data_IF_855795624576
#
_entry.id   IF_855795624576
#
_cell.length_a   1.000
_cell.length_b   1.000
_cell.length_c   1.000
_cell.angle_alpha   90.00
_cell.angle_beta   90.00
_cell.angle_gamma   90.00
#
_symmetry.space_group_name_H-M   'P 1'
#
loop_
_entity.id
_entity.type
_entity.pdbx_description
1 polymer ?
#
# COMPACT_ATOMS: atom_id res chain seq x y z
N UNK A 1 17.70 3.47 -16.35
CA UNK A 1 17.03 3.40 -16.87
C UNK A 1 16.19 3.56 -17.45
N UNK A 2 16.08 5.03 -17.83
CA UNK A 2 14.70 5.51 -17.65
C UNK A 2 14.36 5.71 -18.84
N UNK A 3 12.83 5.50 -19.16
CA UNK A 3 11.55 6.13 -19.56
C UNK A 3 11.16 4.62 -20.42
N UNK A 4 11.02 3.57 -20.24
CA UNK A 4 10.39 2.38 -20.60
C UNK A 4 9.50 2.68 -19.45
N UNK A 5 8.17 2.78 -20.07
CA UNK A 5 6.84 2.00 -19.24
C UNK A 5 5.66 0.89 -18.94
N UNK A 6 4.92 0.30 -17.91
CA UNK A 6 4.78 -0.77 -17.65
C UNK A 6 4.24 -1.88 -18.96
N UNK A 7 3.84 -1.16 -19.92
CA UNK A 7 3.59 -1.87 -21.26
C UNK A 7 4.91 -2.50 -21.84
N UNK A 8 6.04 -1.64 -21.79
CA UNK A 8 6.76 -2.56 -22.71
C UNK A 8 7.73 -3.52 -22.08
N UNK A 9 8.12 -4.70 -22.96
CA UNK A 9 8.44 -6.13 -22.34
C UNK A 9 9.92 -5.89 -22.02
N UNK A 10 9.89 -6.42 -20.72
CA UNK A 10 11.43 -5.90 -20.06
C UNK A 10 11.94 -7.41 -19.43
N UNK A 11 13.42 -7.78 -18.95
CA UNK A 11 13.22 -9.04 -18.45
C UNK A 11 13.31 -8.87 -16.68
N UNK A 12 12.21 -8.79 -15.88
CA UNK A 12 11.60 -8.55 -14.76
C UNK A 12 13.15 -8.92 -14.04
N UNK A 13 14.41 -9.68 -14.16
CA UNK A 13 15.34 -9.84 -12.58
C UNK A 13 16.34 -8.68 -13.49
N UNK A 14 16.04 -8.13 -14.35
CA UNK A 14 17.16 -6.87 -13.85
C UNK A 14 16.26 -5.58 -14.82
N UNK A 15 15.17 -5.41 -14.32
CA UNK A 15 14.45 -4.26 -14.66
C UNK A 15 14.30 -3.40 -13.77
N UNK A 16 15.01 -3.75 -12.37
CA UNK A 16 15.11 -2.91 -11.33
C UNK A 16 16.57 -3.14 -10.42
N UNK A 17 17.41 -1.86 -9.31
CA UNK A 17 18.10 -2.21 -9.24
C UNK A 17 18.07 -3.43 -8.08
N UNK A 18 19.38 -3.83 -7.92
CA UNK A 18 19.81 -5.48 -6.95
C UNK A 18 19.95 -4.89 -5.90
N UNK A 19 19.86 -5.47 -4.68
CA UNK A 19 20.11 -4.29 -3.29
C UNK A 19 21.89 -4.40 -3.30
N UNK A 20 22.28 -3.87 -2.86
CA UNK A 20 23.75 -3.75 -2.51
C UNK A 20 24.16 -3.34 -0.88
N UNK A 21 25.24 -2.84 -0.98
CA UNK A 21 25.67 -2.54 0.66
C UNK A 21 25.51 -0.62 0.71
N UNK A 22 24.58 -0.03 -0.25
CA UNK A 22 24.92 1.35 -0.48
C UNK A 22 22.96 1.32 0.07
N UNK A 23 22.50 0.35 0.48
CA UNK A 23 20.96 0.16 1.15
C UNK A 23 21.06 0.01 2.49
N UNK A 24 21.92 -0.12 2.86
CA UNK A 24 22.08 0.07 4.41
C UNK A 24 21.75 0.95 4.95
N UNK A 25 20.85 1.81 5.35
CA UNK A 25 20.55 2.83 6.19
C UNK A 25 19.75 2.87 7.08
N UNK A 26 19.41 3.73 7.70
CA UNK A 26 18.08 3.72 9.06
C UNK A 26 17.52 5.08 9.10
N UNK A 27 16.38 5.00 9.42
CA UNK A 27 15.63 6.47 9.66
C UNK A 27 14.61 6.46 11.06
N UNK A 28 14.27 7.51 11.36
CA UNK A 28 13.35 7.05 12.32
C UNK A 28 12.30 6.94 11.77
N UNK A 29 11.00 6.59 12.61
CA UNK A 29 9.67 6.01 11.71
C UNK A 29 8.98 7.74 12.47
N UNK A 30 8.22 7.65 10.94
CA UNK A 30 8.09 7.12 9.70
C UNK A 30 8.55 7.32 8.47
N UNK A 31 9.85 7.82 8.70
CA UNK A 31 10.77 7.98 7.79
C UNK A 31 10.24 8.57 6.48
N UNK A 32 11.14 8.76 5.23
CA UNK A 32 10.87 9.87 4.15
C UNK A 32 11.64 8.99 2.70
N UNK A 33 10.92 8.69 2.17
CA UNK A 33 11.14 8.26 0.98
C UNK A 33 12.10 9.07 -0.02
N UNK A 34 11.83 10.46 0.28
CA UNK A 34 13.03 11.24 -0.11
C UNK A 34 14.19 10.98 0.29
N UNK A 35 14.34 10.80 1.06
CA UNK A 35 15.47 10.25 2.00
C UNK A 35 16.22 9.25 1.48
N UNK A 36 15.58 8.28 1.24
CA UNK A 36 16.46 7.12 0.71
C UNK A 36 17.22 6.84 -0.30
N UNK A 37 18.06 5.73 -0.08
CA UNK A 37 19.45 5.41 -0.71
C UNK A 37 19.22 4.50 -1.25
N UNK A 38 19.16 3.58 -2.58
CA UNK A 38 18.37 4.69 -3.50
C UNK A 38 17.35 5.07 -3.30
N UNK A 39 16.44 5.91 -4.00
CA UNK A 39 15.25 6.48 -3.68
C UNK A 39 14.32 5.39 -4.34
N UNK A 40 13.10 4.88 -3.65
CA UNK A 40 12.27 3.79 -4.59
C UNK A 40 11.43 4.44 -5.81
N UNK A 41 11.06 4.12 -6.37
CA UNK A 41 10.73 4.28 -8.23
C UNK A 41 8.98 3.38 -7.59
N UNK A 42 8.26 4.45 -7.27
CA UNK A 42 6.82 4.80 -7.28
C UNK A 42 6.23 4.93 -8.64
N UNK A 43 6.59 4.78 -10.04
CA UNK A 43 5.56 4.95 -11.16
C UNK A 43 5.80 6.53 -11.46
N UNK A 44 6.66 7.10 -11.04
CA UNK A 44 6.39 9.10 -11.25
C UNK A 44 6.93 9.17 -12.58
N UNK A 45 7.51 8.60 -13.43
CA UNK A 45 8.74 8.54 -14.26
C UNK A 45 7.57 7.72 -15.69
N UNK A 46 7.68 6.20 -14.98
CA UNK A 46 6.98 5.21 -16.21
C UNK A 46 5.81 5.12 -16.03
N UNK A 47 4.92 5.31 -15.02
CA UNK A 47 3.48 4.57 -14.91
C UNK A 47 2.83 5.16 -16.27
N UNK A 48 2.38 4.52 -17.27
CA UNK A 48 1.31 5.17 -18.10
C UNK A 48 -0.34 5.02 -17.85
N UNK A 49 -1.00 6.04 -17.64
CA UNK A 49 -2.27 5.70 -17.48
C UNK A 49 -3.35 5.55 -18.91
N UNK A 50 -4.22 4.74 -19.00
CA UNK A 50 -5.28 5.03 -19.96
C UNK A 50 -6.26 4.45 -19.29
N UNK A 51 -6.87 5.56 -18.80
CA UNK A 51 -8.73 5.62 -18.58
C UNK A 51 -8.82 4.58 -17.72
N UNK A 52 -8.41 3.48 -17.05
CA UNK A 52 -9.52 2.61 -16.10
C UNK A 52 -9.95 2.75 -15.17
N UNK A 53 -9.58 4.23 -14.30
CA UNK A 53 -10.40 4.66 -13.45
C UNK A 53 -10.87 5.62 -13.86
N UNK A 54 -11.25 6.51 -14.68
CA UNK A 54 -11.99 7.90 -15.39
C UNK A 54 -13.10 7.79 -14.57
N UNK A 55 -13.09 9.34 -13.03
CA UNK A 55 -14.20 9.82 -12.63
C UNK A 55 -14.13 9.01 -11.42
N UNK A 56 -13.53 7.70 -11.21
CA UNK A 56 -13.96 7.11 -9.90
C UNK A 56 -12.45 8.35 -9.02
N UNK A 57 -13.49 7.67 -7.41
CA UNK A 57 -13.63 8.85 -6.04
C UNK A 57 -12.33 7.47 -5.08
N UNK A 58 -11.12 7.74 -4.87
CA UNK A 58 -10.16 7.00 -4.22
C UNK A 58 -9.96 7.94 -3.21
N UNK A 59 -9.68 6.95 -1.84
CA UNK A 59 -8.58 7.15 -0.75
C UNK A 59 -7.78 6.46 -0.30
N UNK A 60 -6.96 6.61 -0.65
CA UNK A 60 -5.68 5.51 -0.22
C UNK A 60 -4.78 6.52 0.67
N UNK A 61 -4.78 5.16 2.18
CA UNK A 61 -3.53 5.85 3.41
C UNK A 61 -2.18 5.15 2.97
N UNK A 62 -1.55 5.86 3.45
CA UNK A 62 -0.11 5.74 3.61
C UNK A 62 0.43 6.15 2.09
N UNK A 63 -0.36 6.96 1.99
CA UNK A 63 -0.37 7.45 0.17
C UNK A 63 0.88 8.18 -0.08
N UNK A 64 1.80 9.38 1.07
CA UNK A 64 2.92 9.34 0.69
C UNK A 64 4.26 9.11 0.50
N UNK A 65 3.96 8.08 0.58
CA UNK A 65 5.38 7.14 0.45
C UNK A 65 5.33 5.37 -0.57
N UNK A 66 6.22 4.92 -0.55
CA UNK A 66 5.88 3.32 -1.17
C UNK A 66 4.70 3.22 -2.07
N UNK A 67 4.12 1.77 -1.75
CA UNK A 67 3.55 1.09 -2.34
C UNK A 67 1.95 1.98 -2.68
N UNK A 68 2.15 2.90 -1.50
CA UNK A 68 0.43 4.04 -1.29
C UNK A 68 0.38 4.97 -2.15
N UNK A 69 2.04 5.74 -2.37
CA UNK A 69 2.08 6.55 -2.99
C UNK A 69 2.39 6.05 -4.98
N UNK A 70 2.82 5.00 -5.22
CA UNK A 70 2.72 4.12 -6.43
C UNK A 70 0.99 3.97 -6.75
N UNK A 71 -0.04 3.81 -5.87
CA UNK A 71 -1.31 3.26 -6.36
C UNK A 71 -1.60 4.68 -6.27
N UNK A 72 -1.38 5.72 -5.34
CA UNK A 72 -2.17 6.87 -5.53
C UNK A 72 -1.63 7.84 -7.20
N UNK A 73 -0.37 6.81 -7.51
CA UNK A 73 -0.12 7.75 -9.25
C UNK A 73 -0.59 7.53 -10.13
N UNK A 74 -0.63 6.16 -10.06
CA UNK A 74 -1.69 5.34 -10.71
C UNK A 74 -3.49 5.40 -10.95
N UNK A 75 -3.66 5.42 -9.86
CA UNK A 75 -4.94 5.84 -9.51
C UNK A 75 -5.41 7.03 -10.42
N UNK A 76 -4.64 8.30 -10.15
CA UNK A 76 -4.60 9.79 -10.62
C UNK A 76 -4.45 9.49 -12.46
N UNK A 77 -3.44 8.64 -12.39
CA UNK A 77 -3.44 8.64 -13.99
C UNK A 77 -4.30 7.77 -15.09
N UNK A 78 -5.01 7.17 -14.05
CA UNK A 78 -6.04 5.90 -14.73
C UNK A 78 -7.04 7.30 -14.69
N UNK A 79 -7.36 7.89 -13.85
CA UNK A 79 -8.83 9.52 -14.07
C UNK A 79 -9.37 9.61 -13.14
N UNK A 80 -8.95 8.95 -11.48
CA UNK A 80 -9.18 8.94 -10.22
C UNK A 80 -8.86 10.11 -9.75
N UNK A 81 -10.32 11.18 -8.71
CA UNK A 81 -9.59 11.52 -7.73
C UNK A 81 -9.24 11.04 -6.96
N UNK A 82 -8.19 12.19 -6.12
CA UNK A 82 -7.41 11.08 -4.77
C UNK A 82 -7.21 11.71 -3.18
N UNK A 83 -7.86 11.42 -2.60
CA UNK A 83 -7.98 11.40 -0.97
C UNK A 83 -6.20 10.87 -0.69
N UNK A 84 -5.15 11.59 -0.11
CA UNK A 84 -4.14 10.87 1.08
C UNK A 84 -4.45 11.27 2.37
N UNK A 85 -4.26 10.44 2.66
CA UNK A 85 -3.67 10.00 4.70
C UNK A 85 -2.38 9.49 4.29
N UNK A 86 -1.53 9.69 5.59
CA UNK A 86 -0.38 10.18 5.89
C UNK A 86 -0.32 10.25 7.30
N UNK A 87 1.22 10.39 7.67
CA UNK A 87 0.82 10.70 8.90
C UNK A 87 1.97 12.40 8.80
N UNK A 88 1.56 13.66 9.70
CA UNK A 88 1.82 14.90 9.49
C UNK A 88 3.40 15.05 9.14
N UNK A 89 4.42 14.02 9.48
CA UNK A 89 5.86 14.29 9.67
C UNK A 89 5.94 13.89 8.04
N UNK A 90 5.34 13.14 7.41
CA UNK A 90 5.39 12.81 5.90
C UNK A 90 4.79 13.81 5.29
N UNK A 91 4.81 15.11 5.56
CA UNK A 91 3.92 15.93 4.61
C UNK A 91 4.80 16.57 3.08
N UNK A 92 6.53 16.50 3.40
CA UNK A 92 7.32 16.62 2.22
C UNK A 92 7.30 15.77 1.49
N UNK A 93 6.90 14.52 1.83
CA UNK A 93 6.64 13.47 0.45
C UNK A 93 5.21 13.37 -0.22
N UNK A 94 4.18 13.65 0.93
CA UNK A 94 2.82 13.70 0.68
C UNK A 94 2.57 14.69 -0.58
N UNK A 95 2.99 16.32 -0.17
CA UNK A 95 3.20 17.21 -1.23
C UNK A 95 3.67 16.79 -3.00
N UNK A 96 4.88 15.94 -3.00
CA UNK A 96 4.99 15.38 -4.13
C UNK A 96 3.94 14.50 -4.99
N UNK A 97 3.52 13.84 -4.24
CA UNK A 97 2.66 12.96 -4.82
C UNK A 97 1.44 13.66 -5.01
N UNK A 98 0.44 14.71 -3.67
CA UNK A 98 -0.32 15.95 -4.48
C UNK A 98 0.28 16.52 -5.97
N UNK A 99 0.66 17.12 -6.19
CA UNK A 99 1.78 17.56 -7.28
C UNK A 99 1.48 16.60 -8.56
N UNK A 100 1.95 15.12 -8.52
CA UNK A 100 2.12 14.44 -9.63
C UNK A 100 0.37 14.33 -10.06
N UNK A 101 -0.62 14.12 -9.21
CA UNK A 101 -2.30 14.17 -8.51
C UNK A 101 -2.48 15.13 -10.10
N UNK A 102 -2.48 15.92 -9.71
CA UNK A 102 -3.03 17.12 -10.14
C UNK A 102 -1.80 17.38 -11.67
N UNK A 103 -1.13 17.11 -11.44
CA UNK A 103 -0.35 16.70 -12.91
C UNK A 103 -0.82 15.76 -13.78
N UNK A 104 -1.29 15.21 -13.32
CA UNK A 104 -2.66 13.86 -14.24
C UNK A 104 -4.08 14.29 -14.31
N UNK A 105 -4.18 16.06 -14.10
CA UNK A 105 -5.20 16.25 -14.37
C UNK A 105 -6.57 16.37 -13.45
N UNK A 106 -6.11 15.71 -12.17
CA UNK A 106 -7.25 14.88 -10.94
C UNK A 106 -7.23 15.70 -9.95
N UNK A 107 -8.26 15.88 -9.31
CA UNK A 107 -8.25 15.95 -7.77
C UNK A 107 -7.52 15.74 -6.95
N UNK A 108 -6.56 16.26 -5.97
CA UNK A 108 -5.85 15.96 -4.74
C UNK A 108 -6.30 16.02 -3.58
N UNK A 109 -6.72 15.51 -2.42
CA UNK A 109 -6.82 15.97 -0.88
C UNK A 109 -6.12 15.27 0.00
N UNK A 110 -4.96 16.14 0.33
CA UNK A 110 -3.85 16.05 1.94
C UNK A 110 -4.89 16.04 2.91
N UNK A 111 -4.99 14.86 3.68
CA UNK A 111 -5.38 14.77 4.93
C UNK A 111 -4.45 14.04 5.84
N UNK A 112 -3.74 14.49 6.10
CA UNK A 112 -2.56 14.07 7.37
C UNK A 112 -3.44 14.00 9.05
N UNK A 113 -2.69 12.53 9.34
CA UNK A 113 -3.18 12.23 10.58
C UNK A 113 -2.78 10.93 10.98
N UNK A 114 -3.29 10.48 12.28
CA UNK A 114 -2.83 9.04 12.70
C UNK A 114 -4.16 8.15 12.58
N UNK A 115 -3.99 7.14 11.70
CA UNK A 115 -4.63 5.57 11.62
C UNK A 115 -5.31 4.91 13.10
N UNK A 116 -4.28 5.36 13.97
CA UNK A 116 -4.35 4.32 15.25
C UNK A 116 -6.01 5.53 15.60
N UNK A 117 -6.12 6.33 15.32
CA UNK A 117 -7.21 7.41 16.11
C UNK A 117 -8.58 6.78 15.38
N UNK A 118 -9.74 6.26 15.75
CA UNK A 118 -10.94 5.75 15.23
C UNK A 118 -11.62 7.23 14.77
N UNK A 119 -11.43 7.91 15.51
CA UNK A 119 -12.31 9.44 15.11
C UNK A 119 -11.71 10.06 13.81
N UNK A 120 -10.46 9.90 13.75
CA UNK A 120 -9.78 10.46 12.69
C UNK A 120 -10.27 9.34 11.18
N UNK A 121 -10.23 8.11 11.68
CA UNK A 121 -10.57 7.18 10.55
C UNK A 121 -11.99 7.47 10.35
N UNK A 122 -13.34 7.83 10.63
CA UNK A 122 -14.25 8.40 10.42
C UNK A 122 -14.39 9.82 9.65
N UNK A 123 -13.36 10.60 10.25
CA UNK A 123 -13.40 11.96 9.41
C UNK A 123 -12.48 11.70 8.37
N UNK A 124 -11.81 11.31 8.38
CA UNK A 124 -10.92 10.71 6.74
C UNK A 124 -12.26 10.66 5.67
N UNK A 125 -12.80 9.64 6.22
CA UNK A 125 -14.23 8.98 5.38
C UNK A 125 -15.04 10.19 4.80
N UNK A 126 -15.54 10.93 6.02
CA UNK A 126 -16.19 12.13 5.52
C UNK A 126 -15.78 12.96 4.76
N UNK A 127 -14.58 13.63 4.96
CA UNK A 127 -13.49 14.57 4.11
C UNK A 127 -13.73 13.80 2.76
N UNK A 128 -13.20 12.73 2.47
CA UNK A 128 -13.49 11.81 1.16
C UNK A 128 -14.71 12.15 0.71
N UNK A 129 -15.71 12.53 0.96
CA UNK A 129 -17.33 11.69 0.62
C UNK A 129 -17.63 13.23 -0.05
N UNK A 130 -16.99 14.23 1.13
CA UNK A 130 -17.59 15.85 1.34
C UNK A 130 -16.66 16.36 -0.27
N UNK A 131 -14.59 16.36 -0.22
CA UNK A 131 -14.41 16.45 -0.94
C UNK A 131 -14.23 16.23 -2.48
N UNK A 132 -14.70 15.09 -2.70
CA UNK A 132 -14.69 14.01 -3.68
C UNK A 132 -16.16 14.31 -4.39
N UNK A 133 -17.01 14.33 -3.23
CA UNK A 133 -18.70 13.92 -3.88
C UNK A 133 -19.16 12.43 -3.72
N UNK A 134 -18.44 11.76 -2.87
CA UNK A 134 -18.29 9.80 -2.44
C UNK A 134 -17.22 9.48 -2.67
N UNK A 135 -17.57 8.11 -2.23
CA UNK A 135 -16.32 7.04 -2.62
C UNK A 135 -16.67 5.83 -3.27
N UNK A 136 -15.32 5.61 -4.20
CA UNK A 136 -15.85 4.31 -5.08
C UNK A 136 -14.50 3.70 -4.66
N UNK A 137 -13.48 3.69 -4.33
CA UNK A 137 -12.45 2.82 -4.03
C UNK A 137 -11.57 3.09 -2.70
N UNK A 138 -11.49 2.49 -1.81
CA UNK A 138 -10.74 2.32 -0.60
C UNK A 138 -9.23 1.45 -0.83
N UNK A 139 -7.93 2.21 -0.90
CA UNK A 139 -7.46 1.48 -0.87
C UNK A 139 -6.04 1.48 0.89
N UNK A 140 -6.64 0.24 1.76
CA UNK A 140 -5.83 0.83 2.75
C UNK A 140 -4.30 -0.20 2.54
N UNK A 141 -3.54 0.87 2.40
CA UNK A 141 -2.06 0.61 2.45
C UNK A 141 -1.02 0.65 3.18
N UNK A 142 -1.55 2.09 4.64
CA UNK A 142 -1.16 1.96 5.64
C UNK A 142 -0.50 1.32 6.26
N UNK A 143 0.75 1.25 7.01
CA UNK A 143 1.34 -0.38 8.05
C UNK A 143 2.66 0.42 8.56
N UNK A 144 2.43 -0.60 10.10
CA UNK A 144 3.44 -0.21 11.16
C UNK A 144 4.14 -1.63 10.80
N UNK A 145 5.38 -1.94 11.10
CA UNK A 145 6.31 -2.65 10.98
C UNK A 145 7.80 -3.03 11.18
N UNK A 146 7.83 -3.40 13.05
CA UNK A 146 8.95 -2.93 13.63
C UNK A 146 9.65 -4.45 13.74
N UNK A 147 10.94 -4.48 13.72
CA UNK A 147 11.43 -6.16 13.98
C UNK A 147 11.94 -6.30 15.28
N UNK A 148 11.29 -7.26 15.76
CA UNK A 148 11.91 -7.91 17.42
C UNK A 148 12.61 -9.59 17.36
N UNK A 149 13.43 -9.95 17.92
CA UNK A 149 13.99 -10.66 17.77
C UNK A 149 13.50 -11.93 18.15
N UNK A 150 13.08 -11.74 19.94
CA UNK A 150 12.44 -12.79 20.30
C UNK A 150 11.26 -11.96 20.66
N UNK A 151 9.79 -13.02 21.25
CA UNK A 151 8.98 -12.48 21.57
C UNK A 151 9.12 -11.73 23.00
N UNK A 152 10.13 -12.19 23.88
CA UNK A 152 10.09 -11.56 25.34
C UNK A 152 10.62 -10.16 25.13
N UNK A 153 10.89 -9.85 24.20
CA UNK A 153 11.64 -8.36 23.39
C UNK A 153 10.04 -7.58 22.97
N UNK A 154 9.34 -8.45 22.86
CA UNK A 154 8.28 -7.46 21.92
C UNK A 154 7.29 -7.28 23.25
N UNK A 155 7.28 -5.81 23.45
CA UNK A 155 6.11 -5.08 24.40
C UNK A 155 4.73 -5.07 23.88
N UNK A 156 3.78 -4.84 24.96
CA UNK A 156 2.25 -4.58 24.66
C UNK A 156 2.23 -3.20 23.97
N UNK A 157 3.02 -2.53 24.07
CA UNK A 157 2.77 -1.01 23.58
C UNK A 157 3.55 -1.29 21.77
N UNK A 158 4.59 -2.10 21.15
CA UNK A 158 4.51 -2.19 19.95
C UNK A 158 3.27 -2.94 19.80
N UNK A 159 2.84 -4.69 20.08
CA UNK A 159 1.95 -5.11 19.41
C UNK A 159 0.43 -4.75 19.93
N UNK A 160 -0.04 -3.90 20.45
CA UNK A 160 -1.24 -2.48 20.29
C UNK A 160 -0.88 -2.07 19.11
N UNK A 161 0.27 -1.05 18.95
CA UNK A 161 0.79 0.04 18.02
C UNK A 161 0.86 -0.74 16.34
N UNK A 162 0.76 -1.93 16.75
CA UNK A 162 1.67 -2.32 15.17
C UNK A 162 -0.22 -2.98 14.73
N UNK A 163 -1.34 -3.57 15.96
CA UNK A 163 -2.70 -4.14 15.22
C UNK A 163 -3.29 -2.51 15.72
N UNK A 164 -3.17 -1.81 15.89
CA UNK A 164 -4.27 -0.79 15.45
C UNK A 164 -3.71 -0.24 14.28
N UNK A 165 -2.79 0.02 14.25
CA UNK A 165 -2.21 0.95 12.61
C UNK A 165 -2.60 -0.57 11.59
N UNK A 166 -2.45 -1.60 11.95
CA UNK A 166 -2.89 -2.87 10.60
C UNK A 166 -4.28 -3.13 10.53
N UNK A 167 -4.92 -3.45 11.52
CA UNK A 167 -5.79 -3.90 11.65
C UNK A 167 -7.46 -3.26 12.04
N UNK A 168 -7.15 -2.59 13.11
CA UNK A 168 -8.20 -1.59 13.77
C UNK A 168 -8.79 -0.60 12.60
N UNK A 169 -7.46 -0.13 12.21
CA UNK A 169 -7.70 1.31 11.29
C UNK A 169 -8.14 0.67 9.92
N UNK A 170 -7.81 -0.69 9.80
CA UNK A 170 -8.82 -1.01 8.04
C UNK A 170 -9.69 -1.34 8.47
N UNK A 171 -10.68 -1.56 9.83
CA UNK A 171 -11.83 -2.29 10.42
C UNK A 171 -12.23 -0.53 10.50
N UNK A 172 -12.17 0.14 11.12
CA UNK A 172 -12.69 1.12 11.09
C UNK A 172 -12.42 2.05 9.85
N UNK A 173 -12.16 2.28 8.89
CA UNK A 173 -12.09 2.45 7.81
C UNK A 173 -13.17 2.17 7.01
N UNK A 174 -13.12 0.94 6.82
CA UNK A 174 -14.22 0.02 5.71
C UNK A 174 -15.56 0.19 6.50
N UNK A 175 -15.46 0.06 8.26
CA UNK A 175 -16.53 0.33 8.68
C UNK A 175 -17.34 1.83 8.26
N UNK A 176 -16.54 2.74 8.08
CA UNK A 176 -17.17 4.04 7.88
C UNK A 176 -17.72 4.14 6.38
N UNK A 177 -16.43 3.58 5.24
CA UNK A 177 -16.36 3.91 3.84
C UNK A 177 -18.07 2.99 3.60
N UNK A 178 -18.18 1.99 4.09
CA UNK A 178 -19.05 0.73 3.38
C UNK A 178 -20.37 1.95 3.64
N UNK A 179 -21.00 2.22 4.52
CA UNK A 179 -22.19 3.33 4.62
C UNK A 179 -22.31 4.43 3.28
N UNK A 180 -21.45 4.59 2.44
CA UNK A 180 -20.96 5.84 1.59
C UNK A 180 -21.21 5.41 0.11
N UNK A 181 -20.28 3.81 0.17
CA UNK A 181 -19.80 2.85 -1.64
C UNK A 181 -21.12 2.63 -2.32
N UNK A 182 -21.27 2.83 -3.53
CA UNK A 182 -22.34 2.11 -4.34
C UNK A 182 -22.05 1.06 -4.90
N UNK A 183 -22.94 0.52 -5.93
CA UNK A 183 -22.36 -1.23 -6.59
C UNK A 183 -21.67 -0.60 -7.85
N UNK A 184 -20.70 -1.52 -7.69
CA UNK A 184 -19.13 -1.29 -8.70
C UNK A 184 -17.99 -0.76 -7.94
N UNK A 185 -18.19 -0.31 -6.55
CA UNK A 185 -17.41 0.28 -5.71
C UNK A 185 -15.99 -0.75 -5.15
N UNK A 186 -14.57 -0.31 -5.08
CA UNK A 186 -13.44 -1.56 -4.35
C UNK A 186 -13.12 -1.34 -3.11
N UNK A 187 -12.63 -1.97 -2.38
CA UNK A 187 -12.13 -2.15 -1.31
C UNK A 187 -10.63 -2.81 -1.60
N UNK A 188 -9.60 -2.37 -1.36
CA UNK A 188 -8.22 -3.16 -1.42
C UNK A 188 -7.26 -2.88 -0.28
N UNK A 189 -7.03 -4.22 0.33
CA UNK A 189 -6.36 -4.03 1.71
C UNK A 189 -4.79 -4.12 1.41
N UNK A 190 -4.00 -4.18 2.06
CA UNK A 190 -2.36 -4.81 1.75
C UNK A 190 -1.91 -5.48 2.48
N UNK A 191 -1.83 -6.71 2.16
CA UNK A 191 -1.26 -7.78 3.09
C UNK A 191 0.27 -7.96 3.00
N UNK A 192 0.45 -8.98 2.91
CA UNK A 192 2.06 -9.34 2.92
C UNK A 192 2.24 -10.41 2.46
N UNK A 193 3.45 -10.95 1.43
CA UNK A 193 3.78 -12.29 2.08
C UNK A 193 4.21 -13.19 3.48
N UNK A 194 4.66 -12.40 4.27
CA UNK A 194 4.80 -12.33 5.94
C UNK A 194 3.42 -13.35 6.48
N UNK A 195 1.63 -13.47 6.00
CA UNK A 195 0.62 -13.65 6.13
C UNK A 195 0.82 -15.08 6.09
N UNK A 196 1.44 -15.43 5.21
CA UNK A 196 2.03 -16.75 4.60
C UNK A 196 3.27 -17.53 4.87
N UNK A 197 4.50 -17.22 4.84
CA UNK A 197 5.55 -17.09 5.53
C UNK A 197 5.93 -16.58 6.10
N UNK A 198 6.10 -16.30 7.56
CA UNK A 198 6.31 -15.52 8.72
C UNK A 198 7.75 -15.89 9.03
N UNK A 199 8.24 -14.60 9.35
CA UNK A 199 9.64 -14.82 9.64
C UNK A 199 9.72 -14.45 11.35
N UNK A 200 10.62 -15.02 11.95
CA UNK A 200 10.97 -15.49 13.44
C UNK A 200 10.83 -13.35 13.87
N UNK A 201 11.26 -12.80 13.24
CA UNK A 201 11.80 -11.11 14.01
C UNK A 201 10.39 -10.37 13.31
N UNK A 202 9.01 -11.00 13.03
CA UNK A 202 8.49 -10.01 12.53
C UNK A 202 6.68 -10.54 13.16
N UNK A 203 6.99 -11.11 14.56
CA UNK A 203 5.69 -11.58 14.87
C UNK A 203 4.65 -11.16 14.84
N UNK A 204 4.32 -10.15 15.52
CA UNK A 204 3.14 -9.33 15.34
C UNK A 204 2.76 -8.80 14.08
N UNK A 205 3.70 -8.06 13.28
CA UNK A 205 3.61 -7.59 11.92
C UNK A 205 2.99 -8.81 10.76
N UNK A 206 3.32 -9.96 11.18
CA UNK A 206 2.98 -11.18 10.19
C UNK A 206 1.50 -11.39 10.60
N UNK A 207 1.45 -11.67 11.92
CA UNK A 207 -0.15 -11.66 12.57
C UNK A 207 -1.35 -10.77 11.71
N UNK A 208 -0.88 -9.52 12.10
CA UNK A 208 -1.75 -8.58 11.35
C UNK A 208 -1.79 -8.82 9.84
N UNK A 209 -1.04 -9.36 9.40
CA UNK A 209 -1.24 -9.28 7.79
C UNK A 209 -1.90 -10.80 7.55
N UNK A 210 -1.65 -11.66 8.33
CA UNK A 210 -2.56 -13.17 8.62
C UNK A 210 -4.41 -12.33 8.43
N UNK A 211 -4.84 -11.99 9.56
CA UNK A 211 -5.88 -10.75 9.97
C UNK A 211 -6.58 -9.90 8.97
N UNK A 212 -5.98 -9.70 7.72
CA UNK A 212 -6.04 -8.81 7.15
C UNK A 212 -6.61 -9.67 6.25
N UNK A 213 -5.93 -10.65 5.76
CA UNK A 213 -6.53 -11.75 4.65
C UNK A 213 -8.00 -12.03 4.99
N UNK A 214 -8.02 -12.55 6.26
CA UNK A 214 -9.10 -13.21 6.68
C UNK A 214 -10.49 -11.93 6.73
N UNK A 215 -10.42 -11.31 7.47
CA UNK A 215 -10.90 -9.84 7.29
C UNK A 215 -11.92 -9.70 6.02
N UNK A 216 -10.54 -10.04 4.96
CA UNK A 216 -10.87 -9.22 3.70
C UNK A 216 -11.68 -10.17 2.83
N UNK A 217 -11.40 -11.83 2.87
CA UNK A 217 -12.57 -12.53 2.62
C UNK A 217 -14.03 -12.63 3.68
N UNK A 218 -14.09 -12.55 4.63
CA UNK A 218 -14.86 -12.14 4.98
C UNK A 218 -16.35 -10.94 4.61
N UNK A 219 -15.34 -9.71 4.42
CA UNK A 219 -15.95 -8.33 4.37
C UNK A 219 -16.32 -9.00 3.18
N UNK A 220 -15.89 -9.53 1.68
CA UNK A 220 -16.29 -9.75 0.61
C UNK A 220 -17.57 -10.42 0.40
N UNK A 221 -17.93 -11.38 1.32
CA UNK A 221 -19.28 -12.24 1.44
C UNK A 221 -20.11 -11.53 2.08
N UNK A 222 -19.92 -10.22 3.23
CA UNK A 222 -20.69 -9.34 3.57
C UNK A 222 -21.10 -8.29 2.79
N UNK A 223 -20.11 -8.23 1.59
CA UNK A 223 -20.91 -7.23 0.77
C UNK A 223 -20.88 -6.85 -0.50
N UNK A 224 -20.64 -8.33 -0.80
CA UNK A 224 -20.82 -8.72 -2.31
C UNK A 224 -22.45 -8.25 -2.71
N UNK A 225 -23.23 -8.84 -1.99
CA UNK A 225 -24.81 -8.80 -2.29
C UNK A 225 -25.35 -7.07 -2.75
N UNK A 226 -24.19 -5.55 -1.85
CA UNK A 226 -23.90 -4.37 -2.34
C UNK A 226 -22.95 -3.96 -3.30
N UNK A 227 -23.08 -5.35 -4.24
CA UNK A 227 -22.05 -4.55 -5.57
C UNK A 227 -20.80 -3.74 -5.12
N UNK A 228 -20.32 -4.10 -4.07
CA UNK A 228 -19.05 -4.05 -3.59
C UNK A 228 -17.73 -5.24 -3.53
N UNK A 229 -16.72 -5.23 -4.05
CA UNK A 229 -16.12 -5.82 -4.19
C UNK A 229 -14.76 -5.60 -3.12
N UNK A 230 -13.96 -6.60 -2.32
CA UNK A 230 -13.10 -6.51 -1.43
C UNK A 230 -11.70 -7.73 -1.96
N UNK A 231 -10.94 -7.27 -2.12
CA UNK A 231 -9.39 -8.21 -2.80
C UNK A 231 -8.26 -7.27 -1.77
N UNK A 232 -7.25 -8.12 -1.86
CA UNK A 232 -6.33 -7.82 -1.18
C UNK A 232 -4.90 -8.05 -1.93
N UNK A 233 -4.22 -7.28 -2.03
CA UNK A 233 -2.94 -6.98 -1.98
C UNK A 233 -1.80 -7.69 -1.24
N UNK A 234 -1.21 -8.82 -1.85
CA UNK A 234 0.01 -9.65 -1.11
C UNK A 234 1.70 -9.25 -1.41
N UNK A 235 2.08 -7.93 -1.36
CA UNK A 235 3.61 -7.68 -1.58
C UNK A 235 4.27 -8.79 -1.28
N UNK A 236 5.53 -9.09 -1.95
CA UNK A 236 6.42 -10.01 -1.24
C UNK A 236 7.62 -8.13 -0.94
N UNK A 237 9.32 -8.85 -0.53
CA UNK A 237 10.07 -7.67 -0.07
C UNK A 237 9.78 -6.33 -1.10
N UNK A 238 9.26 -5.21 -0.46
CA UNK A 238 9.51 -4.24 -1.83
C UNK A 238 10.36 -2.86 -0.91
N UNK A 239 10.95 -2.31 -2.21
CA UNK A 239 11.92 -0.96 -0.80
C UNK A 239 11.19 0.19 -0.90
N UNK A 240 10.59 0.22 0.27
CA UNK A 240 10.09 1.26 0.98
C UNK A 240 10.32 1.65 2.25
N UNK A 241 9.86 3.20 2.90
CA UNK A 241 10.56 3.66 3.93
C UNK A 241 10.32 2.62 5.06
N UNK A 242 9.01 2.06 5.22
CA UNK A 242 8.92 0.93 6.22
C UNK A 242 10.04 -0.19 6.40
N UNK A 243 11.07 -0.37 5.62
CA UNK A 243 12.00 -1.27 5.95
C UNK A 243 13.29 -0.98 6.88
N UNK A 244 13.53 0.74 6.44
CA UNK A 244 14.60 1.10 6.86
C UNK A 244 14.41 2.09 8.38
N UNK A 245 13.06 2.33 8.56
CA UNK A 245 12.31 2.58 9.88
C UNK A 245 12.27 1.57 11.18
N UNK A 246 13.10 0.50 10.91
CA UNK A 246 13.19 -0.41 11.84
C UNK A 246 11.80 -1.71 11.45
N UNK A 247 11.83 -1.56 10.18
CA UNK A 247 10.99 -2.81 9.47
C UNK A 247 11.69 -3.76 9.19
N UNK A 248 13.00 -3.89 9.17
CA UNK A 248 14.56 -5.19 9.17
C UNK A 248 15.55 -4.15 9.83
N UNK A 249 16.28 -5.73 9.99
CA UNK A 249 17.80 -5.43 10.26
C UNK A 249 18.43 -4.39 9.11
N UNK A 250 19.15 -3.70 9.76
CA UNK A 250 19.84 -2.57 8.75
C UNK A 250 21.02 -3.89 8.25
N UNK A 251 21.28 -4.66 8.31
CA UNK A 251 22.46 -5.59 7.83
C UNK A 251 21.81 -6.77 6.75
N UNK A 252 20.54 -6.78 6.76
CA UNK A 252 19.86 -7.80 5.63
C UNK A 252 19.41 -6.43 4.66
N UNK A 253 19.43 -5.23 5.29
CA UNK A 253 18.97 -4.24 3.61
C UNK A 253 19.45 -4.07 2.44
N UNK A 254 21.46 -4.92 2.65
CA UNK A 254 22.20 -4.96 1.62
C UNK A 254 22.20 -6.35 0.87
N UNK A 255 20.67 -7.32 0.87
CA UNK A 255 20.61 -8.58 0.26
C UNK A 255 18.96 -8.10 0.50
N UNK A 256 18.38 -7.43 0.51
CA UNK A 256 17.01 -7.21 0.51
C UNK A 256 16.44 -8.05 -0.88
N UNK A 257 15.64 -8.84 -1.07
CA UNK A 257 14.86 -9.49 -1.87
C UNK A 257 15.76 -10.15 -2.81
N UNK A 258 16.95 -10.51 -2.68
CA UNK A 258 18.05 -11.39 -3.19
C UNK A 258 17.27 -12.84 -3.25
N UNK A 259 17.00 -13.29 -2.14
CA UNK A 259 16.30 -14.63 -2.10
C UNK A 259 14.80 -14.62 -3.10
N UNK A 260 14.50 -13.71 -3.11
CA UNK A 260 13.21 -14.19 -4.11
C UNK A 260 13.70 -14.55 -5.70
N UNK A 261 12.69 -15.64 -6.51
CA UNK A 261 13.20 -16.08 -7.78
C UNK A 261 13.06 -15.01 -8.51
N UNK A 262 12.79 -14.10 -8.44
CA UNK A 262 13.61 -12.93 -9.82
C UNK A 262 14.54 -12.50 -9.11
N UNK A 263 15.23 -12.72 -7.98
CA UNK A 263 16.55 -12.17 -7.29
C UNK A 263 16.91 -10.78 -6.90
N UNK A 264 15.73 -10.09 -6.96
CA UNK A 264 15.82 -8.57 -6.13
C UNK A 264 14.42 -8.48 -5.71
N UNK A 265 14.67 -7.34 -4.71
CA UNK A 265 13.28 -6.73 -4.08
C UNK A 265 12.24 -6.16 -5.68
N UNK A 266 11.24 -5.75 -5.13
CA UNK A 266 10.21 -5.63 -5.56
C UNK A 266 10.34 -3.60 -5.57
N UNK A 267 10.24 -2.79 -6.61
CA UNK A 267 9.77 -1.17 -6.64
C UNK A 267 8.78 -1.16 -6.40
N UNK A 268 7.89 -0.08 -5.69
CA UNK A 268 6.67 0.54 -6.02
C UNK A 268 5.74 0.71 -6.76
N UNK A 269 6.35 0.87 -8.02
CA UNK A 269 6.05 1.16 -9.54
C UNK A 269 5.44 -0.25 -9.97
N UNK A 270 5.85 -1.31 -9.18
CA UNK A 270 5.46 -2.83 -9.69
C UNK A 270 4.17 -3.39 -9.10
N UNK A 271 3.74 -2.38 -7.62
CA UNK A 271 2.91 -2.48 -7.20
C UNK A 271 1.25 -2.09 -7.93
N UNK A 272 1.57 -0.95 -8.64
CA UNK A 272 0.15 -0.07 -8.66
C UNK A 272 -0.08 -0.89 -9.76
N UNK A 273 0.47 -1.49 -10.97
CA UNK A 273 -1.06 -2.45 -11.46
C UNK A 273 -1.98 -3.35 -11.17
N UNK A 274 -1.73 -3.83 -9.57
CA UNK A 274 -2.42 -4.72 -9.13
C UNK A 274 -3.32 -4.46 -8.54
N UNK A 275 -3.31 -3.22 -7.58
CA UNK A 275 -4.04 -2.04 -7.49
C UNK A 275 -5.33 -1.79 -8.73
N UNK A 276 -4.42 -0.66 -9.60
CA UNK A 276 -5.50 -0.93 -10.44
C UNK A 276 -6.28 -1.56 -11.12
N UNK A 277 -5.92 -2.56 -11.05
CA UNK A 277 -6.68 -4.10 -11.84
C UNK A 277 -7.84 -4.42 -10.61
N UNK A 278 -7.56 -4.36 -9.58
CA UNK A 278 -8.38 -4.91 -8.11
C UNK A 278 -9.69 -3.35 -8.23
N UNK A 279 -8.90 -2.38 -8.61
CA UNK A 279 -10.11 -1.09 -8.67
C UNK A 279 -10.72 -1.31 -10.19
N UNK A 280 -10.44 -1.35 -11.07
CA UNK A 280 -11.41 -1.28 -12.37
C UNK A 280 -12.41 -2.38 -12.70
N UNK A 281 -13.04 -2.05 -14.10
CA UNK A 281 -14.13 -3.69 -14.11
C UNK A 281 -13.54 -4.46 -14.57
N UNK A 282 -12.47 -4.71 -15.19
CA UNK A 282 -11.63 -6.00 -15.24
C UNK A 282 -11.84 -7.38 -14.60
N UNK A 283 -11.78 -6.65 -12.89
CA UNK A 283 -11.88 -7.55 -11.86
C UNK A 283 -13.10 -7.51 -11.39
N UNK A 284 -14.15 -7.33 -12.41
CA UNK A 284 -15.68 -7.64 -11.66
C UNK A 284 -16.42 -9.19 -11.37
N UNK A 285 -15.60 -9.85 -11.67
CA UNK A 285 -15.37 -11.08 -11.18
C UNK A 285 -14.60 -11.42 -10.00
N UNK A 286 -13.60 -10.76 -9.35
CA UNK A 286 -13.06 -11.25 -8.58
C UNK A 286 -13.01 -10.37 -7.51
N UNK A 287 -13.30 -11.38 -6.68
CA UNK A 287 -13.65 -10.56 -5.06
C UNK A 287 -13.31 -11.78 -3.88
N UNK A 288 -13.00 -11.33 -2.64
CA UNK A 288 -12.46 -12.20 -1.48
C UNK A 288 -10.85 -12.57 -2.39
N UNK A 289 -10.24 -12.24 -3.17
CA UNK A 289 -8.83 -12.79 -3.80
C UNK A 289 -7.64 -12.03 -3.04
N UNK A 290 -6.85 -13.01 -2.86
CA UNK A 290 -5.19 -12.07 -2.62
C UNK A 290 -4.18 -12.24 -4.08
N UNK A 291 -4.20 -10.99 -4.41
CA UNK A 291 -3.47 -11.29 -5.62
C UNK A 291 -1.74 -10.86 -4.93
N UNK A 292 -0.76 -12.05 -5.11
CA UNK A 292 0.00 -12.16 -4.49
C UNK A 292 1.17 -11.25 -5.88
N UNK A 293 1.94 -10.36 -5.23
CA UNK A 293 3.01 -9.41 -6.10
C UNK A 293 4.44 -9.88 -5.42
N UNK A 294 5.03 -10.78 -5.49
CA UNK A 294 5.86 -11.54 -4.21
C UNK A 294 7.49 -12.13 -5.45
N UNK A 295 7.38 -11.52 -6.87
CA UNK A 295 8.72 -11.86 -7.14
C UNK A 295 8.96 -13.42 -7.03
N UNK A 296 7.56 -14.44 -7.25
CA UNK A 296 7.31 -15.60 -7.24
C UNK A 296 7.47 -16.24 -6.30
N UNK A 297 7.91 -16.39 -5.24
CA UNK A 297 7.71 -16.64 -4.02
C UNK A 297 6.22 -17.42 -3.63
N UNK A 298 6.44 -18.57 -3.38
CA UNK A 298 5.36 -19.96 -3.07
C UNK A 298 4.70 -19.08 -1.90
N UNK A 299 3.81 -18.93 -2.50
CA UNK A 299 2.40 -18.75 -1.21
C UNK A 299 0.95 -19.83 -2.01
N UNK A 300 0.22 -20.04 -0.58
CA UNK A 300 -1.19 -20.87 -0.96
C UNK A 300 -2.02 -19.81 -1.82
#
# INVERSE_FOLDING_TARGET
MANQDQHTVQDPTTQYPKATSEWKQQQEEPGLQREMTPVPDAGEKSYKGSGRLTGRKAVVTGADSGIGRAAAIAFAREGADVVLSYLPEEEADAKEVVQLIEEAGRKAVAIPGDLKDENYCEQLIESAVKELGGIDILANVAGKQQFVEQIADLTTEQFDATFKTNVYSMFWLCKAAVKHMKPGSSIINTSSIQAYSPSPILLDYATTKAAINTFSKALAQQVGSKGIRVNVVAPGPVWTPLQVVGGQPVEKLASFGSNTPLGRAGQPAEMAPAFVFLASQESSYVSGETLNANGGTVSP
#
